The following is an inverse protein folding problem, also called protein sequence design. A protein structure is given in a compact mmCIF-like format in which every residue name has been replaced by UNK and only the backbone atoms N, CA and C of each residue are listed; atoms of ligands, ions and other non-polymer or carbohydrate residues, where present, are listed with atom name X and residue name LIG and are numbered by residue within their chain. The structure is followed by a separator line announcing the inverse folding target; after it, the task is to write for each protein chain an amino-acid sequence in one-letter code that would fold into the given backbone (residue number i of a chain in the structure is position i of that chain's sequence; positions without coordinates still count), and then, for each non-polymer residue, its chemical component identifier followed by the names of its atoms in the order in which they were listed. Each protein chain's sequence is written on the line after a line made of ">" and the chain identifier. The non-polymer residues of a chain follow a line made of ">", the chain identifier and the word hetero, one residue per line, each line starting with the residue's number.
data_IF_427147563001
#
_entry.id   IF_427147563001
#
_cell.length_a   1.000
_cell.length_b   1.000
_cell.length_c   1.000
_cell.angle_alpha   90.00
_cell.angle_beta   90.00
_cell.angle_gamma   90.00
#
_symmetry.space_group_name_H-M   'P 1'
#
loop_
_entity.id
_entity.type
_entity.pdbx_description
1 polymer ?
#
# COMPACT_ATOMS: atom_id res chain seq x y z
N UNK A 1 -3.74 -0.32 10.10
CA UNK A 1 -4.20 -0.94 10.99
C UNK A 1 -4.49 -0.77 12.08
N UNK A 2 -3.11 -1.19 12.85
CA UNK A 2 -3.42 -0.59 14.40
C UNK A 2 -2.31 0.66 14.96
N UNK A 3 -1.26 1.02 14.28
CA UNK A 3 -0.41 2.17 14.77
C UNK A 3 -0.48 3.36 13.49
N UNK A 4 -1.43 3.48 12.49
CA UNK A 4 -1.41 4.54 11.49
C UNK A 4 -3.01 4.63 11.22
N UNK A 5 -3.46 3.93 11.43
CA UNK A 5 -4.86 4.15 10.29
C UNK A 5 -4.83 3.73 9.09
N UNK A 6 -4.18 3.06 8.56
CA UNK A 6 -4.06 2.91 7.46
C UNK A 6 -4.82 1.42 6.85
N UNK A 7 -6.36 1.63 6.03
CA UNK A 7 -6.64 0.52 5.49
C UNK A 7 -5.58 -0.78 4.72
N UNK A 8 -6.38 -2.01 4.63
CA UNK A 8 -5.46 -3.26 3.97
C UNK A 8 -5.39 -2.70 2.67
N UNK A 9 -6.33 -2.21 1.58
CA UNK A 9 -6.13 -2.03 0.56
C UNK A 9 -5.23 -1.20 0.14
N UNK A 10 -5.06 0.14 0.70
CA UNK A 10 -4.14 0.83 0.77
C UNK A 10 -2.71 0.38 0.77
N UNK A 11 -2.63 -0.43 2.27
CA UNK A 11 -1.22 -1.04 2.40
C UNK A 11 -0.92 -1.94 1.15
N UNK A 12 -1.54 -2.93 0.54
CA UNK A 12 -1.13 -4.09 -0.13
C UNK A 12 -0.82 -2.72 -1.87
N UNK A 13 -1.39 -1.54 -1.60
CA UNK A 13 -0.86 -0.25 -3.14
C UNK A 13 0.36 0.15 -2.88
N UNK A 14 1.06 -0.20 -1.86
CA UNK A 14 2.00 1.05 -1.00
C UNK A 14 3.37 0.55 -2.28
N UNK A 15 3.76 1.77 -2.19
CA UNK A 15 4.84 2.33 -3.35
C UNK A 15 6.39 2.87 -2.96
N UNK A 16 7.02 2.61 -3.36
CA UNK A 16 8.34 3.45 -2.74
C UNK A 16 8.64 4.69 -2.48
N UNK A 17 8.15 5.24 -3.94
CA UNK A 17 7.49 6.96 -4.29
C UNK A 17 7.21 7.63 -2.98
N UNK A 18 6.33 7.01 -2.43
CA UNK A 18 5.61 7.55 -1.37
C UNK A 18 5.87 7.74 -0.12
N UNK A 19 6.74 7.14 0.11
CA UNK A 19 7.54 7.32 1.52
C UNK A 19 8.37 8.69 1.65
N UNK A 20 8.52 9.65 2.82
CA UNK A 20 9.26 10.47 3.11
C UNK A 20 9.86 10.41 4.08
N UNK A 21 10.98 10.22 4.70
CA UNK A 21 11.56 9.88 5.74
C UNK A 21 10.77 9.01 6.76
N UNK A 22 9.76 9.59 8.10
CA UNK A 22 9.31 8.67 9.34
C UNK A 22 8.11 8.36 8.61
N UNK A 23 7.55 9.65 7.27
CA UNK A 23 5.93 9.49 6.56
C UNK A 23 6.09 8.73 5.49
N UNK A 24 4.13 8.70 5.40
CA UNK A 24 3.73 7.85 3.60
C UNK A 24 3.07 8.78 3.37
N UNK A 25 2.81 8.67 2.12
CA UNK A 25 1.38 9.41 1.36
C UNK A 25 0.83 8.17 1.13
N UNK A 26 -0.41 8.40 1.75
CA UNK A 26 -1.44 7.38 0.82
C UNK A 26 -2.12 7.98 -0.38
N UNK A 27 -1.87 7.64 -1.73
CA UNK A 27 -2.34 7.75 -3.03
C UNK A 27 -2.81 6.99 -3.92
N UNK A 28 -2.98 5.89 -3.37
CA UNK A 28 -3.03 4.17 -3.99
C UNK A 28 -3.66 3.48 -3.22
N UNK A 29 -5.02 2.89 -3.62
CA UNK A 29 -6.15 2.04 -2.85
C UNK A 29 -6.01 0.62 -4.58
N UNK A 30 -6.27 -0.56 -3.28
CA UNK A 30 -6.83 -1.78 -4.16
C UNK A 30 -7.97 -1.62 -3.76
N UNK A 31 -8.59 -2.38 -5.30
CA UNK A 31 -10.21 -1.76 -5.79
C UNK A 31 -10.43 -3.65 -5.98
N UNK A 32 -11.45 -4.26 -5.78
CA UNK A 32 -12.30 -5.34 -6.39
C UNK A 32 -13.33 -4.90 -6.76
N UNK A 33 -13.39 -5.88 -8.37
CA UNK A 33 -14.41 -6.29 -8.87
C UNK A 33 -14.73 -6.70 -10.19
N UNK A 34 -16.28 -7.49 -10.13
CA UNK A 34 -16.39 -8.93 -10.50
C UNK A 34 -16.32 -8.46 -12.05
N UNK A 35 -15.15 -9.17 -12.74
CA UNK A 35 -14.64 -9.29 -14.23
C UNK A 35 -15.83 -10.32 -15.07
N UNK A 36 -15.74 -10.44 -16.74
CA UNK A 36 -16.71 -10.52 -17.13
C UNK A 36 -16.60 -12.06 -17.24
N UNK A 37 -15.46 -12.80 -16.48
CA UNK A 37 -15.58 -14.20 -16.51
C UNK A 37 -15.86 -14.67 -14.90
N UNK A 38 -16.99 -13.51 -14.21
CA UNK A 38 -17.52 -14.04 -12.80
C UNK A 38 -16.25 -14.05 -11.94
N UNK A 39 -15.12 -13.91 -11.97
CA UNK A 39 -13.63 -13.88 -11.06
C UNK A 39 -13.51 -12.19 -10.77
N UNK A 40 -13.37 -12.25 -9.44
CA UNK A 40 -12.87 -10.67 -8.80
C UNK A 40 -11.84 -10.44 -9.61
N UNK A 41 -11.60 -9.69 -9.76
CA UNK A 41 -10.41 -9.12 -10.30
C UNK A 41 -9.44 -7.71 -9.30
N UNK A 42 -8.76 -7.88 -9.01
CA UNK A 42 -8.07 -7.15 -7.78
C UNK A 42 -7.05 -6.12 -8.63
N UNK A 43 -7.52 -4.71 -9.21
CA UNK A 43 -6.42 -3.49 -9.33
C UNK A 43 -6.08 -2.34 -8.11
N UNK A 44 -5.25 -1.85 -8.45
CA UNK A 44 -4.70 -0.82 -7.96
C UNK A 44 -4.99 0.89 -8.56
N UNK A 45 -5.80 1.17 -7.78
CA UNK A 45 -5.82 3.15 -8.12
C UNK A 45 -5.03 3.24 -7.80
N UNK A 46 -4.63 3.85 -8.81
CA UNK A 46 -2.82 4.99 -9.41
C UNK A 46 -3.25 6.50 -7.89
N UNK A 47 -4.53 7.17 -8.25
CA UNK A 47 -5.03 8.08 -7.42
C UNK A 47 -6.63 7.88 -7.26
N UNK A 48 -6.77 8.65 -5.99
CA UNK A 48 -7.67 8.51 -5.32
C UNK A 48 -8.66 9.35 -6.11
N UNK A 49 -10.37 8.93 -5.36
CA UNK A 49 -11.29 9.18 -6.33
C UNK A 49 -11.48 10.63 -6.06
N UNK A 50 -10.99 11.42 -4.73
CA UNK A 50 -10.72 12.61 -4.25
C UNK A 50 -9.93 12.86 -3.78
N UNK A 51 -9.46 15.04 -3.04
CA UNK A 51 -8.57 14.38 -2.44
C UNK A 51 -8.31 14.41 -1.31
N UNK A 52 -9.77 14.22 -0.27
CA UNK A 52 -9.59 13.45 0.68
C UNK A 52 -9.23 12.16 0.83
N UNK A 53 -8.86 11.46 -0.15
CA UNK A 53 -8.17 10.56 -0.48
C UNK A 53 -6.60 10.23 -0.08
N UNK A 54 -6.22 11.86 -0.42
CA UNK A 54 -4.82 12.32 -0.19
C UNK A 54 -4.34 12.36 1.05
N UNK A 55 -3.62 11.43 1.98
CA UNK A 55 -3.08 12.04 3.22
C UNK A 55 -1.89 11.07 3.57
N UNK A 56 -1.15 11.88 4.58
CA UNK A 56 0.05 11.57 4.70
C UNK A 56 -0.44 11.02 6.10
N UNK A 57 0.68 9.55 6.49
CA UNK A 57 0.45 9.20 7.70
C UNK A 57 1.53 9.40 8.04
N UNK A 58 1.85 9.73 9.51
CA UNK A 58 2.87 10.16 10.50
C UNK A 58 3.26 9.00 11.12
N UNK A 59 4.38 8.20 10.99
CA UNK A 59 4.55 7.12 11.69
C UNK A 59 5.71 7.69 12.95
N UNK A 60 5.29 8.08 14.38
CA UNK A 60 6.18 8.28 15.67
C UNK A 60 7.58 8.02 15.20
N UNK A 61 8.09 8.94 15.87
CA UNK A 61 9.65 8.93 16.24
C UNK A 61 10.55 7.48 16.36
N UNK A 62 9.74 7.13 17.35
CA UNK A 62 9.76 5.65 18.28
C UNK A 62 9.58 4.68 17.58
N UNK A 63 9.09 4.56 16.29
CA UNK A 63 8.93 4.05 15.39
C UNK A 63 9.24 3.95 14.14
N UNK A 64 10.37 5.12 13.78
CA UNK A 64 10.53 5.27 12.18
C UNK A 64 11.51 4.11 11.41
N UNK A 65 11.98 3.50 12.33
CA UNK A 65 13.01 1.93 12.06
C UNK A 65 11.72 1.22 10.98
N UNK A 66 10.79 1.18 11.42
CA UNK A 66 9.60 0.76 10.65
C UNK A 66 9.03 0.88 9.42
N UNK A 67 9.27 2.34 9.10
CA UNK A 67 9.70 2.56 7.63
C UNK A 67 10.75 2.08 6.78
N UNK A 68 12.10 2.18 7.31
CA UNK A 68 13.25 1.31 6.82
C UNK A 68 12.92 -0.27 6.77
N UNK A 69 12.52 -1.10 7.83
CA UNK A 69 12.20 -2.57 7.57
C UNK A 69 11.08 -2.71 6.71
N UNK A 70 10.20 -1.94 6.47
CA UNK A 70 9.03 -1.95 4.90
C UNK A 70 9.35 -1.66 4.04
N UNK A 71 10.42 -0.88 3.75
CA UNK A 71 11.44 -0.56 2.56
C UNK A 71 12.27 -1.38 1.89
N UNK A 72 12.89 -2.39 3.09
CA UNK A 72 13.60 -3.84 3.00
C UNK A 72 13.07 -4.93 2.50
N UNK A 73 11.71 -4.89 2.42
CA UNK A 73 10.52 -5.82 2.80
C UNK A 73 11.37 -6.30 0.84
N UNK A 74 10.91 -5.45 0.09
CA UNK A 74 11.02 -5.62 -1.74
C UNK A 74 11.62 -4.55 -2.41
N UNK A 75 13.04 -3.74 -1.66
CA UNK A 75 13.70 -2.65 -2.13
C UNK A 75 13.56 -2.44 -3.76
N UNK A 76 13.94 -3.58 -4.44
CA UNK A 76 13.62 -2.99 -5.87
C UNK A 76 12.58 -3.36 -7.02
N UNK A 77 11.50 -3.77 -5.85
CA UNK A 77 10.40 -4.18 -6.47
C UNK A 77 9.25 -3.24 -6.75
N UNK A 78 8.36 -2.72 -7.25
CA UNK A 78 7.77 -1.72 -7.69
C UNK A 78 6.58 -1.59 -6.28
N UNK A 79 5.79 -2.86 -6.04
CA UNK A 79 5.24 -3.24 -4.56
C UNK A 79 6.09 -3.30 -3.49
N UNK A 80 5.76 -2.78 -2.42
CA UNK A 80 6.62 -3.19 -1.05
C UNK A 80 5.93 -4.95 -0.67
N UNK A 81 4.72 -4.73 -0.55
CA UNK A 81 3.94 -6.07 -0.47
C UNK A 81 3.98 -7.35 -1.35
N UNK A 82 4.69 -8.16 -1.31
CA UNK A 82 4.05 -8.99 -2.00
C UNK A 82 4.78 -10.54 -1.66
N UNK A 83 4.04 -11.62 -2.25
CA UNK A 83 4.68 -12.96 -2.03
C UNK A 83 6.03 -13.52 -2.15
N UNK A 84 6.33 -14.77 -2.50
CA UNK A 84 7.42 -15.49 -2.75
C UNK A 84 8.19 -15.18 -4.26
N UNK A 85 6.91 -15.05 -4.65
CA UNK A 85 7.33 -14.91 -5.91
C UNK A 85 7.24 -13.43 -6.75
N UNK A 86 7.41 -12.56 -6.03
CA UNK A 86 7.21 -11.00 -5.88
C UNK A 86 5.93 -10.51 -6.74
N UNK A 87 4.99 -11.37 -6.88
CA UNK A 87 3.75 -10.98 -6.90
C UNK A 87 2.96 -10.17 -5.65
N UNK A 88 2.49 -8.99 -6.08
CA UNK A 88 1.97 -7.88 -5.17
C UNK A 88 1.21 -8.75 -4.47
N UNK A 89 1.12 -8.56 -3.31
CA UNK A 89 -0.34 -9.26 -2.39
C UNK A 89 -1.71 -8.39 -2.24
N UNK A 90 -3.28 -8.81 -2.41
CA UNK A 90 -3.78 -8.18 -2.60
C UNK A 90 -4.59 -8.64 -1.07
N UNK A 91 -6.00 -7.77 -0.91
CA UNK A 91 -7.07 -8.11 0.18
C UNK A 91 -7.25 -9.73 0.59
N UNK A 92 -7.55 -10.27 -0.45
CA UNK A 92 -8.01 -11.77 -0.58
C UNK A 92 -6.53 -12.88 -0.22
N UNK A 93 -5.70 -12.46 0.36
CA UNK A 93 -4.41 -13.43 0.84
C UNK A 93 -5.10 -14.56 1.40
#
# INVERSE_FOLDING_TARGET
>A
MFATGIRVGELVALKHDVFDGNTFKIRRTETRFLGEDGKYVYSVKEFPKSEAGVRTVIIPEDYAWLCSKIKSLNPFGEYIFTDKSGKRMTTNY
#
